data_IF_446919141493
#
_entry.id   IF_446919141493
#
_cell.length_a   1.000
_cell.length_b   1.000
_cell.length_c   1.000
_cell.angle_alpha   90.00
_cell.angle_beta   90.00
_cell.angle_gamma   90.00
#
_symmetry.space_group_name_H-M   'P 1'
#
loop_
_entity.id
_entity.type
_entity.pdbx_description
1 polymer ?
#
# COMPACT_ATOMS: atom_id res chain seq x y z
N UNK A 1 -7.40 24.65 -1.01
CA UNK A 1 -6.30 23.65 -1.74
C UNK A 1 -6.55 23.88 -2.81
N UNK A 2 -5.67 24.02 -3.24
CA UNK A 2 -5.55 24.12 -5.59
C UNK A 2 -4.70 22.83 -5.46
N UNK A 3 -4.78 21.80 -6.66
CA UNK A 3 -4.53 20.74 -6.69
C UNK A 3 -3.48 20.64 -6.88
N UNK A 4 -2.21 21.73 -7.17
CA UNK A 4 -0.61 21.87 -6.88
C UNK A 4 -0.33 21.38 -5.62
N UNK A 5 -1.13 21.87 -4.51
CA UNK A 5 -0.94 21.87 -3.27
C UNK A 5 -1.52 20.55 -2.57
N UNK A 6 -2.48 20.06 -3.42
CA UNK A 6 -3.12 18.38 -2.88
C UNK A 6 -1.85 16.99 -3.24
N UNK A 7 -1.13 17.50 -4.52
CA UNK A 7 0.00 16.75 -5.04
C UNK A 7 0.86 16.77 -4.00
N UNK A 8 1.59 18.65 -3.82
CA UNK A 8 2.47 18.57 -2.82
C UNK A 8 2.44 17.77 -1.49
N UNK A 9 1.24 18.00 -1.35
CA UNK A 9 0.65 16.95 0.02
C UNK A 9 0.86 15.49 0.30
N UNK A 10 0.97 14.59 -0.70
CA UNK A 10 1.70 12.82 -1.28
C UNK A 10 2.72 13.03 -0.09
N UNK A 11 2.48 11.46 0.28
CA UNK A 11 3.56 10.97 0.90
C UNK A 11 3.42 10.19 1.94
N UNK A 12 2.72 11.25 3.17
CA UNK A 12 2.35 10.30 4.34
C UNK A 12 0.77 10.13 3.99
N UNK A 13 0.25 8.67 5.09
CA UNK A 13 -1.24 8.10 4.64
C UNK A 13 -2.11 9.15 4.70
N UNK A 14 -3.42 9.03 4.24
CA UNK A 14 -4.78 9.52 3.71
C UNK A 14 -4.80 10.25 5.38
N UNK A 15 -5.16 9.87 6.27
CA UNK A 15 -5.46 9.74 7.79
C UNK A 15 -4.77 10.95 8.12
N UNK A 16 -2.99 10.95 8.31
CA UNK A 16 -2.21 12.02 8.68
C UNK A 16 -2.24 12.94 7.19
N UNK A 17 -2.79 13.01 6.15
CA UNK A 17 -2.83 14.35 5.24
C UNK A 17 -3.98 15.09 5.69
N UNK A 18 -5.26 14.12 5.96
CA UNK A 18 -6.31 14.97 6.61
C UNK A 18 -5.85 15.73 8.23
N UNK A 19 -5.44 14.71 8.96
CA UNK A 19 -4.98 15.84 10.13
C UNK A 19 -3.93 16.86 9.85
N UNK A 20 -3.32 16.69 9.10
CA UNK A 20 -2.56 17.87 8.79
C UNK A 20 -2.84 18.70 8.31
N UNK A 21 -3.77 18.87 7.13
CA UNK A 21 -4.52 19.89 6.25
C UNK A 21 -5.53 20.49 6.51
N UNK A 22 -6.56 19.97 7.61
CA UNK A 22 -7.96 20.00 8.35
C UNK A 22 -7.91 21.46 9.22
N UNK A 23 -8.46 22.50 8.36
CA UNK A 23 -8.20 23.63 9.13
C UNK A 23 -8.64 23.47 10.69
N UNK A 24 -10.39 22.15 10.81
CA UNK A 24 -10.75 22.95 12.16
C UNK A 24 -10.27 21.65 12.42
N UNK A 25 -9.72 21.01 13.71
CA UNK A 25 -9.41 19.86 14.15
C UNK A 25 -10.16 19.55 15.10
N UNK A 26 -11.02 19.74 15.59
CA UNK A 26 -12.44 19.18 15.79
C UNK A 26 -13.02 17.96 15.26
N UNK A 27 -13.42 18.03 13.69
CA UNK A 27 -14.04 17.65 12.41
C UNK A 27 -13.14 16.51 12.08
N UNK A 28 -11.91 16.28 12.58
CA UNK A 28 -11.03 15.25 12.10
C UNK A 28 -11.26 13.84 12.14
N UNK A 29 -11.88 13.18 13.06
CA UNK A 29 -12.70 11.95 12.69
C UNK A 29 -13.65 11.89 11.83
N UNK A 30 -14.49 13.05 11.84
CA UNK A 30 -15.64 12.74 10.89
C UNK A 30 -15.05 12.91 9.82
N UNK A 31 -14.27 13.63 9.28
CA UNK A 31 -13.76 14.02 8.02
C UNK A 31 -12.65 12.90 7.51
N UNK A 32 -11.84 12.11 8.73
CA UNK A 32 -11.43 10.41 7.97
C UNK A 32 -12.44 9.19 7.50
N UNK A 33 -13.57 9.56 8.64
CA UNK A 33 -15.18 8.24 8.18
C UNK A 33 -15.32 8.92 6.89
N UNK A 34 -15.64 10.24 6.62
CA UNK A 34 -15.96 10.75 5.31
C UNK A 34 -15.42 10.59 4.47
N UNK A 35 -13.90 10.25 4.05
CA UNK A 35 -12.92 9.69 3.49
C UNK A 35 -12.63 8.13 2.82
N UNK A 36 -13.07 7.95 4.05
CA UNK A 36 -13.04 6.09 3.86
C UNK A 36 -14.52 5.59 3.24
N UNK A 37 -15.48 6.26 3.54
CA UNK A 37 -16.98 5.90 2.79
C UNK A 37 -16.34 6.20 1.21
N UNK A 38 -16.08 7.72 0.89
CA UNK A 38 -15.93 8.10 0.01
C UNK A 38 -14.86 7.20 -0.87
N UNK A 39 -14.13 7.08 -0.38
CA UNK A 39 -12.56 5.53 -1.03
C UNK A 39 -13.33 4.59 -1.59
N UNK A 40 -14.08 4.04 -0.60
CA UNK A 40 -14.93 2.79 -1.16
C UNK A 40 -16.40 2.67 -1.76
N UNK A 41 -16.93 4.29 -2.09
CA UNK A 41 -17.97 3.87 -2.89
C UNK A 41 -17.21 4.32 -4.50
N UNK A 42 -16.06 5.21 -4.10
CA UNK A 42 -15.28 5.29 -5.59
C UNK A 42 -14.32 4.22 -6.22
N UNK A 43 -14.28 3.27 -5.04
CA UNK A 43 -12.93 2.45 -5.46
C UNK A 43 -12.67 2.18 -6.79
N UNK A 44 -13.55 1.56 -7.17
CA UNK A 44 -14.43 0.34 -8.01
C UNK A 44 -14.06 1.86 -9.98
N UNK A 45 -14.49 3.14 -9.70
CA UNK A 45 -14.13 3.83 -11.16
C UNK A 45 -12.64 4.75 -11.31
N UNK A 46 -11.56 4.05 -9.84
CA UNK A 46 -10.21 4.69 -10.45
C UNK A 46 -9.57 3.30 -10.56
N UNK A 47 -10.20 1.98 -10.58
CA UNK A 47 -9.37 0.87 -10.57
C UNK A 47 -9.61 0.31 -11.83
N UNK A 48 -8.06 0.43 -12.90
CA UNK A 48 -8.33 -0.81 -14.24
C UNK A 48 -8.22 -2.04 -13.88
N UNK A 49 -9.44 -2.71 -14.48
CA UNK A 49 -9.28 -4.05 -14.59
C UNK A 49 -8.43 -4.56 -15.34
N UNK A 50 -7.93 -4.20 -16.02
CA UNK A 50 -6.89 -5.16 -17.09
C UNK A 50 -5.95 -5.07 -16.24
N UNK A 51 -5.07 -4.17 -15.57
CA UNK A 51 -4.12 -4.22 -14.35
C UNK A 51 -4.10 -4.78 -13.27
N UNK A 52 -5.46 -5.01 -12.57
CA UNK A 52 -5.56 -5.95 -11.61
C UNK A 52 -5.73 -7.02 -12.05
N UNK A 53 -6.03 -7.70 -13.13
CA UNK A 53 -5.99 -9.03 -13.83
C UNK A 53 -4.50 -9.50 -14.21
N UNK A 54 -3.79 -8.27 -14.46
CA UNK A 54 -2.31 -8.74 -14.58
C UNK A 54 -1.71 -8.70 -13.53
N UNK A 55 -1.80 -8.10 -11.98
CA UNK A 55 -1.42 -8.26 -11.18
C UNK A 55 -1.59 -9.69 -10.26
N UNK A 56 -2.98 -9.73 -10.47
CA UNK A 56 -3.44 -11.75 -10.14
C UNK A 56 -2.42 -12.92 -10.90
N UNK A 57 -2.26 -12.35 -12.10
CA UNK A 57 -1.60 -13.58 -12.82
C UNK A 57 -0.47 -13.76 -12.87
N UNK A 58 0.69 -12.27 -12.03
CA UNK A 58 1.78 -12.55 -11.24
C UNK A 58 1.86 -12.51 -10.28
N UNK A 59 0.70 -12.73 -8.99
CA UNK A 59 1.13 -12.50 -7.79
C UNK A 59 0.74 -14.55 -7.66
N UNK A 60 -0.40 -14.90 -8.77
CA UNK A 60 -0.83 -16.79 -9.01
C UNK A 60 0.66 -17.73 -9.24
N UNK A 61 1.23 -16.81 -10.29
CA UNK A 61 3.13 -17.39 -10.58
C UNK A 61 3.84 -17.50 -9.53
N UNK A 62 4.15 -16.49 -8.67
CA UNK A 62 4.70 -16.22 -7.30
C UNK A 62 4.28 -17.10 -6.68
N UNK A 63 3.10 -17.30 -5.95
CA UNK A 63 2.87 -18.21 -5.05
C UNK A 63 3.05 -19.38 -5.56
N UNK A 64 2.58 -19.71 -6.63
CA UNK A 64 2.71 -21.47 -7.51
C UNK A 64 4.18 -21.52 -7.76
N UNK A 65 5.40 -20.98 -7.67
CA UNK A 65 6.51 -21.20 -7.29
C UNK A 65 7.41 -20.96 -5.98
N UNK A 66 6.09 -20.93 -4.78
CA UNK A 66 6.75 -20.66 -3.57
C UNK A 66 7.85 -19.63 -3.19
N UNK A 67 7.39 -18.55 -3.94
CA UNK A 67 8.54 -17.69 -3.41
C UNK A 67 7.56 -16.66 -2.16
N UNK A 68 8.40 -16.17 -1.53
CA UNK A 68 7.83 -15.08 -0.54
C UNK A 68 7.35 -13.69 -1.28
N UNK A 69 6.04 -13.11 -1.15
CA UNK A 69 5.75 -11.73 -1.39
C UNK A 69 5.15 -10.96 -0.41
N UNK A 70 5.98 -9.74 -0.23
CA UNK A 70 5.53 -8.81 0.64
C UNK A 70 4.88 -7.28 -0.02
N UNK A 71 4.10 -6.79 0.45
CA UNK A 71 3.26 -5.07 0.24
C UNK A 71 4.16 -4.14 1.25
N UNK A 72 4.21 -3.12 0.48
CA UNK A 72 5.02 -2.06 1.17
C UNK A 72 4.33 -0.64 0.82
N UNK A 73 3.86 -0.01 1.16
CA UNK A 73 3.24 1.32 1.07
C UNK A 73 2.64 2.61 1.83
N UNK A 74 2.65 3.32 1.07
CA UNK A 74 2.15 4.77 1.96
C UNK A 74 1.30 4.87 2.13
N UNK A 75 0.43 4.40 2.41
CA UNK A 75 -1.17 4.19 2.43
C UNK A 75 -1.36 4.00 3.88
N UNK A 76 -2.36 4.41 4.68
CA UNK A 76 -2.90 3.83 6.13
C UNK A 76 -3.13 2.24 5.85
N UNK A 77 -3.40 1.44 6.84
CA UNK A 77 -3.56 0.26 6.93
C UNK A 77 -4.84 0.09 6.12
N UNK A 78 -6.14 0.25 7.25
CA UNK A 78 -7.62 0.61 6.66
C UNK A 78 -8.06 0.86 5.34
N UNK A 79 -7.04 1.93 4.21
CA UNK A 79 -7.10 1.89 3.50
C UNK A 79 -6.65 0.53 2.46
N UNK A 80 -5.35 0.03 2.97
CA UNK A 80 -5.17 -0.92 2.29
C UNK A 80 -6.22 -2.16 2.11
N UNK A 81 -6.43 -2.67 3.33
CA UNK A 81 -7.31 -3.33 4.11
C UNK A 81 -8.77 -3.85 3.35
N UNK A 82 -9.26 -2.17 3.25
CA UNK A 82 -10.66 -1.58 2.52
C UNK A 82 -9.89 -2.44 0.72
N UNK A 83 -9.28 -1.93 0.15
CA UNK A 83 -8.51 -2.09 -1.26
C UNK A 83 -8.39 -3.86 -1.81
N UNK A 84 -7.17 -4.40 -0.68
CA UNK A 84 -7.15 -5.54 -0.76
C UNK A 84 -8.73 -6.72 -0.96
N UNK A 85 -9.76 -6.64 0.26
CA UNK A 85 -10.93 -7.08 0.07
C UNK A 85 -11.61 -6.81 -1.15
N UNK A 86 -11.74 -5.63 -1.50
CA UNK A 86 -12.53 -5.65 -2.78
C UNK A 86 -11.95 -6.03 -3.85
N UNK A 87 -10.54 -6.09 -3.80
CA UNK A 87 -9.90 -6.90 -5.30
C UNK A 87 -9.80 -8.04 -5.06
N UNK A 88 -10.19 -8.83 -3.71
CA UNK A 88 -9.85 -10.01 -3.37
C UNK A 88 -7.93 -10.63 -3.43
N UNK A 89 -7.56 -9.57 -3.22
CA UNK A 89 -5.46 -9.95 -2.76
C UNK A 89 -5.22 -10.08 -1.36
N UNK A 90 -6.08 -10.11 -0.69
CA UNK A 90 -5.94 -9.98 0.65
C UNK A 90 -4.75 -11.48 1.38
N UNK A 91 -5.01 -12.70 0.10
CA UNK A 91 -4.62 -13.75 0.69
C UNK A 91 -3.19 -13.88 0.32
N UNK A 92 -2.32 -12.91 -0.77
CA UNK A 92 -0.91 -13.14 -1.33
C UNK A 92 0.04 -12.58 -1.13
N UNK A 93 -0.27 -11.93 0.02
CA UNK A 93 1.24 -11.35 0.85
C UNK A 93 1.34 -11.77 2.51
N UNK A 94 2.39 -12.87 2.36
CA UNK A 94 3.62 -13.01 3.25
C UNK A 94 4.14 -12.10 4.68
N UNK A 95 3.85 -10.40 3.92
CA UNK A 95 3.99 -9.41 4.67
C UNK A 95 3.59 -8.19 4.18
N UNK A 96 2.79 -7.26 4.85
CA UNK A 96 2.29 -5.84 4.46
C UNK A 96 3.12 -4.89 5.17
N UNK A 97 3.53 -4.00 4.96
CA UNK A 97 3.64 -2.83 5.55
C UNK A 97 3.24 -1.31 5.17
N UNK A 98 2.64 -0.59 5.83
CA UNK A 98 2.03 0.04 5.43
C UNK A 98 2.62 1.36 6.20
N UNK A 99 1.99 2.63 6.14
CA UNK A 99 2.83 4.08 6.90
C UNK A 99 2.34 3.96 8.10
N UNK A 100 1.42 3.13 8.42
CA UNK A 100 0.90 3.20 10.09
C UNK A 100 2.17 1.97 10.83
N UNK A 101 3.05 1.38 9.83
CA UNK A 101 3.76 0.30 10.22
C UNK A 101 5.23 1.10 10.95
N UNK A 102 5.49 2.05 9.96
CA UNK A 102 6.84 3.13 10.37
C UNK A 102 7.29 4.21 11.01
N UNK A 103 7.47 4.69 11.18
CA UNK A 103 8.25 6.04 12.01
C UNK A 103 8.51 6.90 10.58
N UNK A 104 9.62 6.57 10.06
CA UNK A 104 10.65 7.44 8.93
C UNK A 104 9.64 6.45 7.91
N UNK A 105 9.22 7.73 6.80
CA UNK A 105 8.47 7.53 5.69
C UNK A 105 9.72 7.78 4.47
N UNK A 106 8.89 7.94 3.29
CA UNK A 106 9.67 7.72 2.10
C UNK A 106 10.66 9.56 2.28
N UNK A 107 11.71 9.17 1.91
CA UNK A 107 12.53 8.17 0.97
C UNK A 107 13.14 7.56 1.98
N UNK A 108 12.97 7.13 2.84
CA UNK A 108 13.76 6.04 4.01
C UNK A 108 13.23 4.88 3.65
N UNK A 109 14.22 3.60 3.73
CA UNK A 109 13.82 2.62 3.48
C UNK A 109 13.47 1.56 4.54
N UNK A 110 12.96 2.13 6.22
CA UNK A 110 12.38 1.38 6.48
C UNK A 110 11.30 0.55 6.42
N UNK A 111 10.05 0.59 5.54
CA UNK A 111 9.38 -0.02 5.07
C UNK A 111 10.14 -1.20 4.44
N UNK A 112 10.22 -1.11 3.73
CA UNK A 112 11.65 -2.09 2.92
C UNK A 112 11.98 -3.10 3.27
N UNK A 113 12.87 -2.53 4.46
CA UNK A 113 13.85 -3.49 5.60
C UNK A 113 12.58 -4.24 6.50
N UNK A 114 11.99 -3.47 7.11
CA UNK A 114 10.53 -4.31 7.85
C UNK A 114 10.01 -5.54 6.81
N UNK A 115 9.77 -5.66 6.27
CA UNK A 115 9.41 -6.58 4.96
C UNK A 115 10.07 -7.50 4.71
N UNK A 116 11.49 -6.97 4.79
CA UNK A 116 12.05 -7.89 4.47
C UNK A 116 12.91 -9.43 5.42
N UNK A 117 12.84 -8.16 7.05
CA UNK A 117 12.53 -8.97 8.14
C UNK A 117 11.76 -10.34 8.08
N UNK A 118 10.36 -9.37 8.14
CA UNK A 118 9.29 -10.51 8.08
C UNK A 118 9.31 -11.67 7.13
N UNK A 119 9.58 -11.00 5.87
CA UNK A 119 9.85 -12.29 5.33
C UNK A 119 11.49 -12.91 5.17
N UNK A 120 12.03 -12.91 6.08
CA UNK A 120 13.37 -13.68 6.61
C UNK A 120 14.25 -13.90 4.94
N UNK A 121 14.64 -12.89 4.68
CA UNK A 121 15.17 -12.13 3.54
C UNK A 121 16.09 -11.13 3.12
N UNK A 122 17.17 -11.47 2.25
CA UNK A 122 18.12 -10.34 2.38
C UNK A 122 17.95 -8.86 1.25
N UNK A 123 18.60 -7.92 0.83
CA UNK A 123 17.95 -7.19 -0.19
C UNK A 123 18.84 -7.26 -1.26
N UNK A 124 19.70 -8.53 -1.28
CA UNK A 124 20.58 -8.96 -2.75
C UNK A 124 19.52 -10.27 -3.01
N UNK A 125 18.61 -10.48 -2.71
CA UNK A 125 17.38 -11.63 -2.87
C UNK A 125 16.36 -11.25 -2.98
N UNK A 126 15.84 -10.05 -3.51
CA UNK A 126 14.64 -9.12 -3.50
C UNK A 126 14.63 -8.03 -4.39
N UNK A 127 13.53 -8.25 -5.35
CA UNK A 127 13.65 -8.09 -6.27
C UNK A 127 12.18 -6.54 -5.74
N UNK A 128 12.15 -5.33 -6.13
CA UNK A 128 11.02 -4.39 -6.09
C UNK A 128 10.55 -4.60 -7.32
N UNK A 129 9.45 -4.13 -6.87
CA UNK A 129 8.20 -4.00 -8.43
C UNK A 129 7.25 -2.69 -7.96
N UNK A 130 7.59 -1.70 -8.63
CA UNK A 130 6.24 -0.79 -8.38
C UNK A 130 5.29 -1.42 -9.19
N UNK A 131 3.96 -1.04 -8.99
CA UNK A 131 2.55 -1.88 -9.44
C UNK A 131 1.59 -0.19 -9.13
N UNK A 132 0.63 -0.13 -9.97
CA UNK A 132 -0.44 0.42 -9.80
C UNK A 132 -1.02 0.30 -8.93
N UNK A 133 -1.18 -0.74 -7.89
CA UNK A 133 -1.60 -1.15 -6.76
C UNK A 133 -0.94 -0.86 -5.52
N UNK A 134 0.54 -0.07 -5.69
CA UNK A 134 1.77 0.30 -4.74
C UNK A 134 2.77 -1.18 -5.08
N UNK A 135 3.81 -1.61 -4.15
CA UNK A 135 4.86 -1.84 -4.47
C UNK A 135 4.84 -3.48 -3.73
N UNK A 136 5.54 -4.51 -4.85
CA UNK A 136 5.99 -5.41 -4.43
C UNK A 136 7.05 -5.77 -4.11
N UNK A 137 7.58 -6.61 -3.07
CA UNK A 137 9.18 -6.84 -2.57
C UNK A 137 8.69 -8.20 -2.86
N UNK A 138 9.37 -8.64 -3.73
CA UNK A 138 9.78 -10.38 -4.26
C UNK A 138 10.81 -10.64 -3.42
N UNK A 139 10.78 -12.03 -2.93
CA UNK A 139 12.06 -12.51 -2.84
C UNK A 139 12.48 -14.07 -3.20
N UNK A 140 13.76 -14.06 -4.22
CA UNK A 140 13.74 -14.87 -5.30
C UNK A 140 14.96 -15.80 -4.03
N UNK A 141 14.18 -16.64 -3.52
CA UNK A 141 14.53 -18.12 -3.30
C UNK A 141 15.67 -18.81 -4.17
N UNK A 142 16.76 -18.43 -4.24
CA UNK A 142 17.71 -19.55 -4.90
C UNK A 142 17.60 -21.00 -4.70
N UNK A 143 17.17 -22.01 -6.09
CA UNK A 143 17.35 -23.02 -6.02
C UNK A 143 18.75 -23.27 -6.64
#
# INVERSE_FOLDING_TARGET
MTDKEIVKSFGPSEERMIEKNLINRADTSEAIEMFYKLYLEQHDSFISQKEIKQVLVLLDHLKRNQKKVGMVTGKGRRVLEMSLDKLGLGNYFDAMITDDDVINHKPDSERLLKALKILNSNPEEAVFLETVIQILVLVKTLV
#
